data_IF_961797730247
#
_entry.id   IF_961797730247
#
_cell.length_a   1.000
_cell.length_b   1.000
_cell.length_c   1.000
_cell.angle_alpha   90.00
_cell.angle_beta   90.00
_cell.angle_gamma   90.00
#
_symmetry.space_group_name_H-M   'P 1'
#
loop_
_entity.id
_entity.type
_entity.pdbx_description
1 polymer ?
#
# COMPACT_ATOMS: atom_id res chain seq x y z
N UNK A 1 -3.71 0.59 13.73
CA UNK A 1 -2.62 -0.33 13.08
C UNK A 1 -2.85 -1.75 13.39
N UNK A 2 -3.23 -2.07 15.04
CA UNK A 2 -3.47 -3.33 15.22
C UNK A 2 -4.54 -4.00 14.46
N UNK A 3 -5.44 -3.84 14.25
CA UNK A 3 -6.23 -4.95 13.39
C UNK A 3 -5.49 -5.73 12.14
N UNK A 4 -4.75 -4.59 11.88
CA UNK A 4 -3.46 -4.71 10.20
C UNK A 4 -2.99 -5.52 10.51
N UNK A 5 -1.99 -5.56 11.70
CA UNK A 5 -1.19 -6.73 12.16
C UNK A 5 -1.11 -7.67 12.54
N UNK A 6 -2.73 -7.64 13.17
CA UNK A 6 -3.48 -9.20 13.78
C UNK A 6 -3.80 -10.06 12.85
N UNK A 7 -4.51 -9.02 11.57
CA UNK A 7 -4.62 -9.70 10.53
C UNK A 7 -3.45 -10.66 9.23
N UNK A 8 -2.62 -9.63 9.40
CA UNK A 8 -1.46 -10.09 8.29
C UNK A 8 -0.40 -11.31 8.69
N UNK A 9 -0.01 -10.73 10.63
CA UNK A 9 1.17 -11.38 11.10
C UNK A 9 2.52 -11.04 10.43
N UNK A 10 2.08 -9.92 9.74
CA UNK A 10 3.40 -9.36 8.67
C UNK A 10 4.61 -8.10 9.52
N UNK A 11 5.75 -8.37 10.10
CA UNK A 11 6.53 -7.99 10.44
C UNK A 11 6.75 -6.38 9.81
N UNK A 12 6.41 -5.98 8.60
CA UNK A 12 6.26 -5.06 7.99
C UNK A 12 4.81 -4.14 7.14
N UNK A 13 4.21 -3.43 7.57
CA UNK A 13 3.33 -2.85 6.67
C UNK A 13 2.89 -1.52 6.13
N UNK A 14 2.37 -1.05 5.30
CA UNK A 14 2.12 0.13 4.11
C UNK A 14 1.07 0.69 4.13
N UNK A 15 0.59 1.67 4.51
CA UNK A 15 -0.84 2.33 3.83
C UNK A 15 -0.76 3.64 2.77
N UNK A 16 -1.04 3.62 1.68
CA UNK A 16 -1.26 4.83 0.85
C UNK A 16 -2.13 5.16 0.83
N UNK A 17 -2.21 6.12 0.67
CA UNK A 17 -3.73 7.37 0.00
C UNK A 17 -3.25 7.87 -1.35
N UNK A 18 -4.13 7.89 -2.45
CA UNK A 18 -4.52 8.84 -3.25
C UNK A 18 -3.86 10.46 -2.54
N UNK A 19 -3.26 10.91 -3.33
CA UNK A 19 -2.86 12.54 -3.53
C UNK A 19 -4.69 13.41 -3.71
N UNK A 20 -4.13 14.19 -3.95
CA UNK A 20 -5.19 15.29 -3.76
C UNK A 20 -5.81 15.03 -5.87
N UNK A 21 -5.25 14.99 -6.63
CA UNK A 21 -5.40 15.02 -7.93
C UNK A 21 -5.51 13.25 -8.29
N UNK A 22 -5.70 12.20 -7.57
CA UNK A 22 -5.91 10.95 -8.01
C UNK A 22 -5.31 10.44 -8.52
N UNK A 23 -3.32 11.07 -8.90
CA UNK A 23 -3.21 10.43 -9.71
C UNK A 23 -1.53 9.41 -9.53
N UNK A 24 -1.48 9.46 -7.61
CA UNK A 24 -0.31 8.70 -6.98
C UNK A 24 -0.64 8.43 -5.63
N UNK A 25 0.01 7.53 -5.31
CA UNK A 25 -0.48 6.86 -4.49
C UNK A 25 1.03 7.20 -3.67
N UNK A 26 0.38 7.91 -1.56
CA UNK A 26 1.33 8.42 -0.65
C UNK A 26 1.71 7.74 -0.08
N UNK A 27 2.61 7.65 1.18
CA UNK A 27 2.11 6.99 2.20
C UNK A 27 1.76 7.28 3.73
N UNK A 28 0.13 6.71 3.33
CA UNK A 28 -0.42 7.61 4.56
C UNK A 28 0.22 7.28 6.43
N UNK A 29 0.51 6.00 6.52
CA UNK A 29 1.49 4.88 7.55
C UNK A 29 1.81 4.17 7.22
N UNK A 30 3.09 3.81 8.14
CA UNK A 30 3.82 2.49 7.41
C UNK A 30 4.41 1.60 9.19
N UNK A 31 4.28 0.60 9.34
CA UNK A 31 5.00 -0.42 10.48
C UNK A 31 6.04 -0.93 9.89
N UNK A 32 7.16 -0.98 11.04
CA UNK A 32 8.31 -1.34 10.13
C UNK A 32 9.15 -0.23 9.64
N UNK A 33 8.84 0.56 9.12
CA UNK A 33 9.52 1.00 8.10
C UNK A 33 10.33 2.52 8.60
N UNK A 34 11.61 3.09 8.62
CA UNK A 34 11.65 4.77 8.89
C UNK A 34 10.87 5.41 8.09
N UNK A 35 10.60 6.57 8.67
CA UNK A 35 10.26 7.95 8.08
C UNK A 35 10.36 8.46 6.74
N UNK A 36 12.24 8.10 6.67
CA UNK A 36 12.75 8.67 5.59
C UNK A 36 12.53 8.11 4.46
N UNK A 37 12.51 6.81 4.35
CA UNK A 37 12.32 5.40 3.78
C UNK A 37 11.02 6.26 3.32
N UNK A 38 9.70 6.47 3.79
CA UNK A 38 8.69 6.30 3.28
C UNK A 38 8.34 7.77 2.73
N UNK A 39 8.57 8.75 3.52
CA UNK A 39 8.16 10.21 3.25
C UNK A 39 8.16 11.08 1.48
N UNK A 40 9.44 10.34 1.00
CA UNK A 40 9.59 10.43 -0.24
C UNK A 40 8.63 9.78 -1.40
N UNK A 41 7.64 8.62 -1.15
CA UNK A 41 7.73 7.50 -1.61
C UNK A 41 5.63 8.22 -2.60
N UNK A 42 6.38 8.37 -3.79
CA UNK A 42 4.97 8.21 -4.80
C UNK A 42 4.68 7.84 -5.70
N UNK A 43 3.82 6.65 -5.99
CA UNK A 43 3.23 5.98 -7.09
C UNK A 43 2.34 6.16 -8.13
N UNK A 44 2.79 5.94 -8.89
CA UNK A 44 1.44 6.32 -9.96
C UNK A 44 0.58 5.47 -9.65
N UNK A 45 -0.74 6.02 -9.94
CA UNK A 45 -2.06 5.01 -10.03
C UNK A 45 -1.64 3.73 -11.57
N UNK A 46 -1.69 2.47 -11.13
CA UNK A 46 -1.46 1.50 -12.45
C UNK A 46 -0.57 1.00 -12.33
N UNK A 47 0.96 1.94 -11.52
CA UNK A 47 2.11 1.22 -11.54
C UNK A 47 2.65 0.51 -10.08
N UNK A 48 3.50 -0.46 -10.65
CA UNK A 48 3.52 -1.51 -9.17
C UNK A 48 2.60 -1.84 -8.53
N UNK A 49 3.12 -2.18 -7.68
CA UNK A 49 2.23 -4.05 -6.55
C UNK A 49 0.92 -2.96 -5.76
N UNK A 50 1.28 -2.07 -5.23
CA UNK A 50 -0.11 -1.00 -4.80
C UNK A 50 -0.38 0.06 -5.60
N UNK A 51 -0.09 0.55 -6.97
CA UNK A 51 -0.69 1.25 -8.36
C UNK A 51 -2.13 0.87 -8.82
N UNK A 52 -1.53 -0.81 -9.00
CA UNK A 52 -2.28 -1.69 -9.77
C UNK A 52 -3.45 -2.43 -8.84
N UNK A 53 -3.41 -2.31 -7.69
CA UNK A 53 -4.51 -2.85 -6.47
C UNK A 53 -5.37 -1.46 -6.31
N UNK A 54 -4.52 0.11 -6.24
CA UNK A 54 -5.51 1.08 -6.26
C UNK A 54 -6.31 1.02 -7.97
N UNK A 55 -6.14 0.87 -9.07
CA UNK A 55 -6.46 1.09 -10.06
C UNK A 55 -7.82 -0.17 -10.29
N UNK A 56 -7.08 -1.06 -10.47
CA UNK A 56 -8.53 -2.37 -10.11
C UNK A 56 -9.24 -2.05 -8.68
N UNK A 57 -9.33 -1.87 -7.82
CA UNK A 57 -10.13 -1.72 -6.27
C UNK A 57 -10.63 -3.36 -5.97
N UNK A 58 -9.18 -4.13 -6.53
CA UNK A 58 -9.21 -5.45 -6.01
C UNK A 58 -7.65 -5.92 -4.89
N UNK A 59 -7.91 -7.00 -4.53
CA UNK A 59 -6.96 -7.36 -3.55
C UNK A 59 -5.89 -8.04 -4.68
N UNK A 60 -4.65 -8.44 -4.29
CA UNK A 60 -3.54 -8.79 -5.15
C UNK A 60 -2.68 -9.72 -3.87
N UNK A 61 -2.26 -10.67 -4.45
CA UNK A 61 -1.37 -11.50 -3.83
C UNK A 61 -0.44 -12.16 -4.65
N UNK A 62 0.90 -11.70 -4.02
CA UNK A 62 1.83 -11.69 -5.11
C UNK A 62 2.85 -12.72 -4.22
N UNK A 63 3.29 -13.76 -5.35
CA UNK A 63 4.10 -15.05 -4.41
C UNK A 63 5.75 -14.48 -4.68
N UNK A 64 5.97 -13.79 -5.57
CA UNK A 64 7.79 -12.83 -5.83
C UNK A 64 7.61 -11.98 -5.96
N UNK A 65 7.75 -11.20 -5.31
CA UNK A 65 7.62 -9.32 -5.62
C UNK A 65 8.65 -8.72 -6.84
N UNK A 66 9.49 -9.75 -6.85
CA UNK A 66 9.98 -9.33 -8.19
C UNK A 66 9.17 -9.28 -9.65
N UNK A 67 8.33 -10.11 -9.66
CA UNK A 67 7.43 -10.38 -10.93
C UNK A 67 6.88 -9.29 -10.86
N UNK A 68 6.18 -8.05 -9.78
CA UNK A 68 5.39 -6.77 -9.53
C UNK A 68 6.36 -5.57 -10.31
N UNK A 69 7.95 -5.71 -10.46
CA UNK A 69 8.94 -4.97 -10.44
C UNK A 69 8.47 -3.64 -9.09
N UNK A 70 9.40 -4.27 -7.88
CA UNK A 70 8.39 -3.70 -6.62
C UNK A 70 8.73 -1.78 -7.09
N UNK A 71 7.71 -0.84 -7.58
CA UNK A 71 8.13 0.77 -7.10
C UNK A 71 8.19 0.90 -5.76
N UNK A 72 7.75 0.51 -4.64
CA UNK A 72 7.76 0.43 -2.96
C UNK A 72 9.26 0.02 -2.83
N UNK A 73 10.42 0.86 -2.71
CA UNK A 73 11.18 0.74 -2.03
C UNK A 73 11.84 -0.61 -0.98
N UNK A 74 11.27 -0.97 -0.52
CA UNK A 74 10.90 -1.96 0.76
C UNK A 74 10.87 -3.09 0.38
N UNK A 75 9.99 -2.99 -0.76
CA UNK A 75 9.61 -4.59 -1.31
C UNK A 75 10.67 -5.17 -2.08
N UNK A 76 12.04 -4.25 -1.95
CA UNK A 76 13.31 -4.72 -2.70
C UNK A 76 14.14 -5.09 -2.26
N UNK A 77 13.92 -5.72 -0.79
CA UNK A 77 14.94 -5.95 0.32
C UNK A 77 15.27 -7.23 0.61
N UNK A 78 14.00 -8.02 1.06
CA UNK A 78 13.83 -9.17 1.70
C UNK A 78 12.86 -9.84 1.78
N UNK A 79 11.85 -9.09 0.72
CA UNK A 79 10.24 -9.11 0.49
C UNK A 79 9.90 -10.71 -0.24
N UNK A 80 9.91 -11.90 0.01
CA UNK A 80 9.58 -12.85 -1.38
C UNK A 80 8.22 -12.78 -1.47
N UNK A 81 7.22 -12.71 -0.66
CA UNK A 81 5.65 -12.80 -0.92
C UNK A 81 5.16 -11.18 -0.80
N UNK A 82 4.20 -10.90 -1.50
CA UNK A 82 3.80 -9.67 -0.92
C UNK A 82 1.71 -9.67 -1.30
N UNK A 83 1.12 -9.46 -0.10
CA UNK A 83 -0.59 -9.05 0.02
C UNK A 83 -0.89 -8.08 -0.31
N UNK A 84 -2.19 -7.72 -0.58
CA UNK A 84 -2.25 -6.24 -0.14
C UNK A 84 -3.65 -5.86 -0.84
N UNK A 85 -4.38 -5.16 -0.62
CA UNK A 85 -5.91 -4.96 -0.16
C UNK A 85 -6.30 -3.95 -0.52
N UNK A 86 -7.22 -3.41 -1.78
CA UNK A 86 -7.91 -2.18 -1.64
C UNK A 86 -8.40 -1.60 -0.18
N UNK A 87 -8.00 -0.77 0.34
CA UNK A 87 -8.87 -0.07 1.45
C UNK A 87 -9.61 1.33 1.19
N UNK A 88 -10.96 1.52 1.55
CA UNK A 88 -11.60 2.43 1.71
C UNK A 88 -11.56 3.63 2.91
N UNK A 89 -10.78 4.58 3.13
CA UNK A 89 -11.01 5.31 4.42
C UNK A 89 -12.59 6.06 4.33
N UNK A 90 -13.02 5.74 5.22
CA UNK A 90 -14.59 6.30 5.20
C UNK A 90 -14.33 8.31 6.06
N UNK A 91 -14.23 8.68 4.74
CA UNK A 91 -14.41 10.32 5.58
C UNK A 91 -15.25 10.96 7.07
N UNK A 92 -14.81 11.45 7.86
CA UNK A 92 -15.81 12.06 9.10
C UNK A 92 -16.60 13.14 8.42
N UNK A 93 -15.96 13.77 7.26
CA UNK A 93 -16.59 14.77 6.27
C UNK A 93 -17.62 14.70 5.71
N UNK A 94 -19.27 15.65 6.16
CA UNK A 94 -20.49 14.86 5.51
C UNK A 94 -20.53 15.43 3.89
N UNK A 95 -19.73 15.17 3.24
CA UNK A 95 -19.02 15.31 1.71
C UNK A 95 -18.19 14.64 0.91
N UNK A 96 -18.94 13.59 0.50
CA UNK A 96 -18.88 12.35 -0.37
C UNK A 96 -17.25 12.36 -0.39
N UNK A 97 -16.21 12.16 -0.63
CA UNK A 97 -14.81 11.48 -1.13
C UNK A 97 -14.13 10.42 -0.30
N UNK A 98 -14.92 8.98 -0.93
CA UNK A 98 -14.49 7.78 -0.67
C UNK A 98 -13.20 7.49 -1.37
N UNK A 99 -12.16 8.37 -1.02
CA UNK A 99 -10.43 8.61 -1.25
C UNK A 99 -9.94 6.43 -0.90
N UNK A 100 -9.68 6.07 -2.11
CA UNK A 100 -9.09 4.58 -2.63
C UNK A 100 -7.60 4.77 -1.63
N UNK A 101 -7.21 3.76 -1.10
CA UNK A 101 -6.11 3.28 -0.13
C UNK A 101 -5.75 1.98 -0.87
N UNK A 102 -4.07 1.63 -0.44
CA UNK A 102 -3.60 -0.12 -1.15
C UNK A 102 -3.10 0.20 -0.02
N UNK A 103 -3.52 -1.10 1.02
CA UNK A 103 -2.36 -1.27 2.17
C UNK A 103 -1.50 -2.71 1.43
N UNK A 104 0.02 -2.87 1.76
CA UNK A 104 0.74 -3.63 1.17
C UNK A 104 1.19 -4.37 2.52
N UNK A 105 1.59 -5.75 2.82
CA UNK A 105 2.41 -6.27 3.92
C UNK A 105 3.34 -7.45 3.06
N UNK A 106 4.43 -7.66 3.59
CA UNK A 106 5.05 -8.80 3.06
C UNK A 106 4.32 -10.15 3.80
N UNK A 107 4.37 -11.17 3.43
CA UNK A 107 3.55 -12.47 3.54
C UNK A 107 4.89 -13.74 3.93
N UNK A 108 5.25 -13.97 4.72
CA UNK A 108 5.99 -15.14 5.07
C UNK A 108 5.33 -16.56 5.78
#
# INVERSE_FOLDING_TARGET
>A
MDRIRNALRADTGTMLQLDADEKNLRVAASLGLREEETRRVAIPVGRGFAGRIAKSGQPLIVENSADVNPVSPWLRRDVTSVMGVPARRRGKDRGRHSRRLAAEAPVY
#
